data_IF_825746686040
#
_entry.id   IF_825746686040
#
_cell.length_a   1.000
_cell.length_b   1.000
_cell.length_c   1.000
_cell.angle_alpha   90.00
_cell.angle_beta   90.00
_cell.angle_gamma   90.00
#
_symmetry.space_group_name_H-M   'P 1'
#
loop_
_entity.id
_entity.type
_entity.pdbx_description
1 polymer ?
#
# COMPACT_ATOMS: atom_id res chain seq x y z
N UNK A 1 -19.02 -13.34 -22.73
CA UNK A 1 -17.84 -14.31 -22.76
C UNK A 1 -17.37 -14.36 -23.90
N UNK A 2 -15.91 -14.06 -24.11
CA UNK A 2 -14.77 -14.13 -25.13
C UNK A 2 -15.14 -15.39 -26.23
N UNK A 3 -15.97 -16.25 -25.60
CA UNK A 3 -15.88 -17.70 -26.74
C UNK A 3 -17.66 -18.02 -27.50
N UNK A 4 -18.65 -17.30 -26.58
CA UNK A 4 -19.75 -17.80 -27.07
C UNK A 4 -20.74 -16.27 -27.52
N UNK A 5 -19.58 -15.05 -27.31
CA UNK A 5 -20.33 -13.69 -27.06
C UNK A 5 -21.57 -13.61 -26.69
N UNK A 6 -22.02 -14.52 -25.82
CA UNK A 6 -23.45 -13.91 -24.70
C UNK A 6 -23.05 -13.25 -23.75
N UNK A 7 -23.64 -12.13 -23.05
CA UNK A 7 -23.84 -11.80 -21.78
C UNK A 7 -23.62 -13.19 -20.73
N UNK A 8 -23.25 -13.08 -19.58
CA UNK A 8 -22.92 -13.89 -18.65
C UNK A 8 -23.05 -12.99 -17.34
N UNK A 9 -23.84 -13.92 -16.58
CA UNK A 9 -24.04 -13.70 -15.12
C UNK A 9 -23.20 -13.62 -14.02
N UNK A 10 -23.29 -13.03 -13.31
CA UNK A 10 -21.72 -12.89 -12.25
C UNK A 10 -21.62 -14.71 -11.77
N UNK A 11 -22.44 -15.44 -11.64
CA UNK A 11 -22.68 -16.78 -10.76
C UNK A 11 -22.10 -17.95 -11.84
N UNK A 12 -21.52 -17.78 -13.10
CA UNK A 12 -21.18 -18.68 -14.61
C UNK A 12 -20.26 -18.07 -14.86
N UNK A 13 -19.50 -16.67 -14.18
CA UNK A 13 -17.71 -16.14 -14.62
C UNK A 13 -16.77 -17.12 -14.03
N UNK A 14 -16.02 -17.13 -14.93
CA UNK A 14 -14.60 -17.79 -14.66
C UNK A 14 -13.53 -17.25 -15.29
N UNK A 15 -12.72 -16.97 -14.36
CA UNK A 15 -11.47 -16.31 -14.17
C UNK A 15 -10.13 -17.25 -14.62
N UNK A 16 -9.64 -17.03 -15.48
CA UNK A 16 -8.35 -17.46 -15.65
C UNK A 16 -7.49 -17.00 -14.83
N UNK A 17 -6.41 -17.82 -13.84
CA UNK A 17 -5.78 -17.20 -13.03
C UNK A 17 -4.35 -16.39 -13.66
N UNK A 18 -3.87 -17.68 -14.41
CA UNK A 18 -2.72 -17.37 -15.42
C UNK A 18 -2.71 -15.53 -16.49
N UNK A 19 -3.81 -15.43 -16.63
CA UNK A 19 -4.32 -14.51 -17.24
C UNK A 19 -5.19 -13.34 -17.00
N UNK A 20 -6.05 -13.65 -16.23
CA UNK A 20 -7.31 -12.86 -15.52
C UNK A 20 -8.06 -12.78 -16.79
N UNK A 21 -8.46 -13.36 -17.73
CA UNK A 21 -9.44 -13.19 -18.70
C UNK A 21 -10.44 -14.75 -18.29
N UNK A 22 -11.62 -13.91 -18.54
CA UNK A 22 -12.98 -13.82 -18.28
C UNK A 22 -13.76 -14.85 -19.48
N UNK A 23 -14.52 -15.97 -18.98
CA UNK A 23 -15.31 -16.87 -19.63
C UNK A 23 -16.55 -17.33 -18.97
N UNK A 24 -17.66 -17.76 -19.73
CA UNK A 24 -18.60 -18.59 -19.53
C UNK A 24 -17.81 -19.80 -18.68
N UNK A 25 -18.94 -20.53 -17.81
CA UNK A 25 -18.32 -21.57 -17.30
C UNK A 25 -18.43 -22.95 -17.78
N UNK A 26 -19.92 -22.97 -18.73
CA UNK A 26 -20.23 -23.92 -20.17
C UNK A 26 -18.82 -23.65 -21.17
N UNK A 27 -18.24 -23.07 -21.46
CA UNK A 27 -17.29 -22.09 -22.52
C UNK A 27 -16.55 -22.70 -21.99
N UNK A 28 -15.46 -22.23 -20.90
CA UNK A 28 -14.06 -22.56 -20.88
C UNK A 28 -13.88 -24.10 -19.97
N UNK A 29 -15.23 -24.55 -19.59
CA UNK A 29 -14.80 -26.22 -18.96
C UNK A 29 -14.73 -27.32 -20.88
N UNK A 30 -15.50 -26.41 -21.95
CA UNK A 30 -15.00 -26.99 -22.94
C UNK A 30 -13.59 -27.07 -23.83
N UNK A 31 -13.07 -25.95 -24.15
CA UNK A 31 -11.89 -25.90 -23.74
C UNK A 31 -10.93 -26.51 -22.92
N UNK A 32 -11.02 -26.60 -21.62
CA UNK A 32 -10.43 -27.13 -20.72
C UNK A 32 -10.06 -29.09 -21.01
N UNK A 33 -11.39 -29.91 -21.77
CA UNK A 33 -10.86 -30.64 -22.36
C UNK A 33 -10.42 -31.31 -23.30
N UNK A 34 -9.83 -29.86 -24.27
CA UNK A 34 -8.51 -30.55 -25.30
C UNK A 34 -7.30 -31.16 -24.54
N UNK A 35 -6.52 -31.36 -25.50
CA UNK A 35 -4.90 -32.18 -25.48
C UNK A 35 -4.49 -30.81 -25.15
N UNK A 36 -4.52 -29.77 -25.20
CA UNK A 36 -3.72 -28.30 -25.12
C UNK A 36 -4.36 -27.57 -24.66
N UNK A 37 -4.59 -26.92 -23.31
CA UNK A 37 -5.67 -25.99 -22.70
C UNK A 37 -4.46 -24.96 -22.66
N UNK A 38 -4.89 -24.22 -23.86
CA UNK A 38 -4.47 -22.60 -23.84
C UNK A 38 -5.72 -21.56 -23.92
N UNK A 39 -5.38 -20.81 -23.48
CA UNK A 39 -6.71 -19.29 -23.17
C UNK A 39 -6.96 -19.00 -24.56
N UNK A 40 -8.22 -18.96 -24.70
CA UNK A 40 -8.63 -18.80 -26.21
C UNK A 40 -8.67 -16.84 -26.41
N UNK A 41 -8.21 -15.98 -25.64
CA UNK A 41 -7.59 -14.45 -26.14
C UNK A 41 -6.00 -14.41 -25.78
N UNK A 42 -5.38 -14.83 -25.42
CA UNK A 42 -3.69 -14.61 -25.30
C UNK A 42 -2.56 -15.76 -25.36
N UNK A 43 -3.15 -17.07 -25.10
CA UNK A 43 -2.49 -18.46 -25.69
C UNK A 43 -1.37 -18.67 -24.68
N UNK A 44 -1.84 -18.11 -23.34
CA UNK A 44 -1.37 -18.69 -22.17
C UNK A 44 -1.60 -20.10 -21.88
N UNK A 45 -0.53 -21.12 -22.09
CA UNK A 45 -1.32 -22.46 -21.13
C UNK A 45 -1.68 -22.22 -19.77
N UNK A 46 -2.96 -23.20 -19.71
CA UNK A 46 -3.81 -23.39 -18.31
C UNK A 46 -4.09 -24.53 -17.77
N UNK A 47 -4.42 -24.96 -16.69
CA UNK A 47 -4.87 -26.18 -16.35
C UNK A 47 -6.08 -26.14 -15.71
N UNK A 48 -6.90 -26.95 -15.45
CA UNK A 48 -8.53 -26.70 -14.32
C UNK A 48 -8.21 -26.16 -12.95
N UNK A 49 -7.17 -26.50 -12.49
CA UNK A 49 -6.66 -25.54 -11.47
C UNK A 49 -6.63 -24.23 -11.59
N UNK A 50 -6.52 -23.56 -12.58
CA UNK A 50 -6.11 -21.90 -12.72
C UNK A 50 -7.41 -21.52 -13.25
N UNK A 51 -8.92 -22.01 -12.98
CA UNK A 51 -10.35 -21.72 -13.19
C UNK A 51 -10.75 -21.67 -12.41
N UNK A 52 -10.64 -20.10 -11.31
CA UNK A 52 -11.38 -19.50 -10.55
C UNK A 52 -13.39 -19.19 -10.61
N UNK A 53 -14.20 -19.47 -10.28
CA UNK A 53 -15.69 -18.53 -10.09
C UNK A 53 -15.73 -17.81 -9.09
N UNK A 54 -16.31 -16.45 -9.84
CA UNK A 54 -16.67 -15.34 -9.45
C UNK A 54 -17.22 -15.01 -7.98
N UNK A 55 -17.65 -16.22 -7.32
CA UNK A 55 -18.59 -16.24 -5.89
C UNK A 55 -18.02 -16.03 -4.68
N UNK A 56 -16.72 -14.92 -4.75
CA UNK A 56 -16.11 -14.54 -3.65
C UNK A 56 -16.56 -13.65 -2.50
N UNK A 57 -17.94 -13.50 -2.83
CA UNK A 57 -18.47 -12.20 -1.66
C UNK A 57 -19.94 -12.57 -1.52
N UNK A 58 -20.37 -13.60 -0.54
CA UNK A 58 -21.23 -13.47 0.35
C UNK A 58 -21.59 -13.54 1.58
N UNK A 59 -22.12 -13.49 2.63
CA UNK A 59 -21.90 -13.32 4.42
C UNK A 59 -22.66 -14.20 5.12
N UNK A 60 -21.90 -15.30 5.99
CA UNK A 60 -22.13 -15.62 7.23
C UNK A 60 -22.03 -16.77 7.45
N UNK A 61 -21.61 -16.97 8.83
CA UNK A 61 -21.61 -17.71 9.91
C UNK A 61 -20.73 -19.19 10.02
N UNK A 62 -19.85 -19.40 10.86
CA UNK A 62 -19.28 -20.87 11.01
C UNK A 62 -17.70 -20.97 10.53
N UNK A 63 -16.58 -20.95 11.55
CA UNK A 63 -15.46 -21.58 11.45
C UNK A 63 -14.58 -22.28 10.24
N UNK A 64 -13.19 -21.78 10.52
CA UNK A 64 -12.01 -22.56 10.06
C UNK A 64 -11.15 -21.79 9.27
N UNK A 65 -10.16 -22.16 8.55
CA UNK A 65 -8.99 -21.80 8.07
C UNK A 65 -8.82 -20.51 7.13
N UNK A 66 -8.37 -19.46 7.68
CA UNK A 66 -7.61 -18.10 7.35
C UNK A 66 -5.82 -18.81 7.56
N UNK A 67 -5.46 -19.75 7.14
CA UNK A 67 -4.07 -19.80 7.42
C UNK A 67 -3.90 -19.88 5.72
N UNK A 68 -3.69 -18.75 5.51
CA UNK A 68 -3.20 -18.21 3.34
C UNK A 68 -2.18 -17.08 3.92
N UNK A 69 -1.40 -17.18 5.27
CA UNK A 69 0.25 -16.19 5.11
C UNK A 69 0.91 -17.56 5.01
N UNK A 70 0.69 -19.11 5.60
CA UNK A 70 1.39 -19.90 5.96
C UNK A 70 2.02 -20.93 4.89
N UNK A 71 1.66 -20.27 3.56
CA UNK A 71 2.24 -21.22 2.32
C UNK A 71 2.95 -20.87 1.74
N UNK A 72 4.01 -19.58 2.09
CA UNK A 72 5.18 -19.09 1.50
C UNK A 72 6.23 -19.50 2.59
N UNK A 73 6.56 -20.71 2.94
CA UNK A 73 7.76 -21.10 3.67
C UNK A 73 7.74 -21.16 5.07
N UNK A 74 8.12 -22.25 5.72
CA UNK A 74 8.11 -21.95 7.09
C UNK A 74 10.02 -21.93 7.30
N UNK A 75 10.06 -20.30 7.25
CA UNK A 75 11.29 -19.91 7.57
C UNK A 75 10.20 -18.61 8.64
N UNK A 76 10.13 -19.00 9.94
CA UNK A 76 9.21 -17.88 11.04
C UNK A 76 10.43 -16.94 10.96
N UNK A 77 10.12 -16.04 9.55
CA UNK A 77 10.24 -14.66 10.18
C UNK A 77 9.71 -14.24 11.59
N UNK A 78 10.55 -13.58 12.10
CA UNK A 78 10.02 -12.82 13.33
C UNK A 78 9.23 -11.82 12.60
N UNK A 79 8.24 -10.58 14.08
CA UNK A 79 7.99 -9.59 13.64
C UNK A 79 9.23 -8.81 13.23
N UNK A 80 8.17 -7.89 12.33
CA UNK A 80 9.33 -7.27 11.10
C UNK A 80 9.41 -5.81 12.04
N UNK A 81 10.80 -5.72 12.29
CA UNK A 81 11.57 -5.17 13.09
C UNK A 81 10.87 -3.58 12.76
N UNK A 82 10.08 -2.53 11.70
CA UNK A 82 9.23 -1.70 11.81
C UNK A 82 7.72 -1.81 12.27
N UNK A 83 7.41 -3.30 12.30
CA UNK A 83 6.65 -3.64 13.35
C UNK A 83 6.45 -3.68 14.59
N UNK A 84 7.37 -4.03 15.29
CA UNK A 84 7.70 -3.70 16.39
C UNK A 84 8.01 -2.51 16.70
N UNK A 85 8.93 -1.87 16.07
CA UNK A 85 8.98 -0.25 16.71
C UNK A 85 7.73 0.46 16.45
N UNK A 86 6.76 0.53 15.56
CA UNK A 86 5.49 0.79 15.58
C UNK A 86 4.29 0.31 16.66
N UNK A 87 4.84 -0.84 16.92
CA UNK A 87 4.18 -1.30 18.00
C UNK A 87 4.16 -0.33 19.65
N UNK A 88 5.70 -0.17 19.23
CA UNK A 88 6.38 0.34 20.87
C UNK A 88 5.88 1.74 20.49
N UNK A 89 5.78 2.35 19.25
CA UNK A 89 5.41 4.10 19.34
C UNK A 89 3.62 4.42 19.20
N UNK A 90 3.12 3.02 18.98
CA UNK A 90 1.38 3.43 19.82
C UNK A 90 1.75 3.33 21.26
N UNK A 91 2.53 2.36 21.90
CA UNK A 91 2.23 2.59 23.22
C UNK A 91 2.86 3.36 23.51
N UNK A 92 3.92 4.43 23.28
CA UNK A 92 3.95 5.42 23.94
C UNK A 92 2.67 6.50 23.85
N UNK A 93 2.02 6.78 22.74
CA UNK A 93 1.01 8.07 22.95
C UNK A 93 -0.28 7.05 23.89
N UNK A 94 -0.46 8.41 24.34
CA UNK A 94 -1.48 9.20 25.24
C UNK A 94 -3.07 8.53 24.82
N UNK A 95 -3.92 8.15 25.68
CA UNK A 95 -4.96 7.04 25.38
C UNK A 95 -6.18 8.28 24.42
N UNK A 96 -6.22 9.54 24.28
CA UNK A 96 -7.22 10.68 24.06
C UNK A 96 -6.05 11.70 22.13
N UNK A 97 -5.04 10.72 22.08
CA UNK A 97 -4.20 10.77 21.33
C UNK A 97 -4.44 9.99 19.99
N UNK A 98 -4.43 10.99 18.60
CA UNK A 98 -4.61 10.55 17.27
C UNK A 98 -3.65 10.07 16.66
N UNK A 99 -3.46 9.08 15.87
CA UNK A 99 -1.94 9.02 14.62
C UNK A 99 -2.63 8.80 13.25
N UNK A 100 -1.86 9.09 12.71
CA UNK A 100 -2.20 8.53 11.36
C UNK A 100 -0.67 8.28 10.72
N UNK A 101 -1.36 6.56 10.20
CA UNK A 101 0.29 6.12 9.55
C UNK A 101 0.23 5.79 8.50
N UNK A 102 0.98 6.50 7.76
CA UNK A 102 1.38 6.51 6.04
C UNK A 102 2.36 5.20 5.67
N UNK A 103 1.86 4.77 4.71
CA UNK A 103 2.96 3.85 4.03
C UNK A 103 2.43 4.26 2.31
N UNK A 104 3.11 3.60 1.58
CA UNK A 104 3.21 3.66 0.28
C UNK A 104 2.58 2.02 -0.64
N UNK A 105 2.77 1.60 0.67
CA UNK A 105 2.47 0.26 -0.03
C UNK A 105 1.32 -0.11 0.73
N UNK A 106 0.13 -0.42 -0.04
CA UNK A 106 -1.10 -0.74 0.31
C UNK A 106 -1.29 -2.24 1.22
N UNK A 107 -0.70 -3.17 0.88
CA UNK A 107 -0.36 -4.69 1.47
C UNK A 107 0.37 -4.61 2.88
N UNK A 108 1.31 -3.30 2.65
CA UNK A 108 1.71 -3.25 3.85
C UNK A 108 0.75 -2.22 5.04
N UNK A 109 -0.13 -1.57 4.59
CA UNK A 109 -1.24 -1.10 5.70
C UNK A 109 -2.14 -2.61 6.03
N UNK A 110 -2.35 -2.95 5.08
CA UNK A 110 -3.33 -4.75 5.11
C UNK A 110 -2.68 -5.28 6.24
N UNK A 111 -1.25 -5.37 6.65
CA UNK A 111 -0.71 -5.93 7.50
C UNK A 111 -0.82 -5.48 9.49
N UNK A 112 -0.72 -3.93 8.55
CA UNK A 112 -1.18 -2.90 10.09
C UNK A 112 -2.42 -3.24 10.15
N UNK A 113 -3.13 -3.06 9.76
CA UNK A 113 -4.40 -3.48 10.47
C UNK A 113 -4.70 -4.68 11.19
N UNK A 114 -4.05 -5.46 10.36
CA UNK A 114 -4.06 -7.00 11.53
C UNK A 114 -3.82 -6.74 12.99
N UNK A 115 -2.28 -6.07 13.00
CA UNK A 115 -2.02 -5.72 13.65
C UNK A 115 -2.98 -5.08 14.43
N UNK A 116 -3.29 -3.96 14.14
CA UNK A 116 -4.36 -2.86 15.51
C UNK A 116 -5.45 -3.80 15.84
N UNK A 117 -6.41 -4.65 14.37
CA UNK A 117 -7.07 -5.23 15.17
C UNK A 117 -6.90 -6.40 16.18
N UNK A 118 -5.92 -7.28 16.05
CA UNK A 118 -5.27 -7.66 17.25
C UNK A 118 -5.15 -7.10 18.47
N UNK A 119 -4.73 -5.57 18.80
CA UNK A 119 -4.22 -4.94 19.92
C UNK A 119 -5.74 -4.61 20.10
N UNK A 120 -7.18 -4.34 19.75
CA UNK A 120 -8.50 -3.75 19.74
C UNK A 120 -8.35 -2.02 19.80
N UNK A 121 -8.11 -2.16 18.80
CA UNK A 121 -8.07 -0.77 18.38
C UNK A 121 -9.08 -0.29 17.43
N UNK A 122 -9.62 0.78 17.24
CA UNK A 122 -10.35 1.40 15.93
C UNK A 122 -9.66 2.23 15.50
N UNK A 123 -9.82 1.94 13.66
CA UNK A 123 -8.62 2.79 13.04
C UNK A 123 -9.75 3.06 11.43
N UNK A 124 -9.87 4.08 10.71
CA UNK A 124 -9.96 4.07 9.56
C UNK A 124 -8.85 4.23 8.76
N UNK A 125 -9.58 3.73 7.12
CA UNK A 125 -8.70 3.40 6.14
C UNK A 125 -8.63 4.44 5.03
N UNK A 126 -7.88 5.52 4.70
CA UNK A 126 -8.24 5.69 3.09
C UNK A 126 -6.99 5.55 2.38
N UNK A 127 -7.34 4.58 1.15
CA UNK A 127 -6.58 4.54 -0.11
C UNK A 127 -6.84 4.83 -1.10
N UNK A 128 -6.11 4.58 -2.49
CA UNK A 128 -7.07 4.53 -3.84
C UNK A 128 -8.12 3.98 -3.90
N UNK A 129 -8.34 2.94 -3.61
CA UNK A 129 -9.94 2.27 -3.64
C UNK A 129 -10.90 2.51 -3.51
N UNK A 130 -10.90 3.66 -2.38
CA UNK A 130 -12.60 4.64 -1.79
C UNK A 130 -12.69 5.38 -3.12
N UNK A 131 -14.29 5.26 -2.78
CA UNK A 131 -14.81 6.60 -3.93
C UNK A 131 -14.84 7.55 -2.98
N UNK A 132 -14.88 9.06 -3.80
CA UNK A 132 -14.95 10.44 -2.80
C UNK A 132 -15.90 10.29 -1.37
N UNK A 133 -17.37 10.04 -2.15
CA UNK A 133 -17.96 9.59 -1.12
C UNK A 133 -17.64 9.00 0.37
N UNK A 134 -17.01 7.90 0.49
CA UNK A 134 -16.61 6.94 1.61
C UNK A 134 -15.45 7.81 2.35
N UNK A 135 -14.52 8.50 1.77
CA UNK A 135 -13.21 8.91 1.97
C UNK A 135 -13.62 10.59 2.35
N UNK A 136 -14.73 10.86 2.66
CA UNK A 136 -15.19 11.89 3.20
C UNK A 136 -16.04 11.64 4.38
N UNK A 137 -16.87 10.25 4.38
CA UNK A 137 -17.25 9.93 5.64
C UNK A 137 -16.19 9.45 6.37
N UNK A 138 -15.11 8.62 6.18
CA UNK A 138 -14.03 8.56 7.36
C UNK A 138 -13.50 9.48 7.41
N UNK A 139 -13.30 10.49 6.83
CA UNK A 139 -12.35 12.14 7.75
C UNK A 139 -13.19 12.13 8.46
N UNK A 140 -14.94 12.51 8.35
CA UNK A 140 -16.00 13.04 8.90
C UNK A 140 -15.66 12.21 10.37
N UNK A 141 -16.24 10.58 10.47
CA UNK A 141 -15.64 9.87 11.61
C UNK A 141 -14.41 10.06 12.38
N UNK A 142 -12.80 10.22 11.40
CA UNK A 142 -12.05 10.24 12.09
C UNK A 142 -11.70 11.34 13.15
N UNK A 143 -12.70 12.37 12.32
CA UNK A 143 -12.56 13.91 13.07
C UNK A 143 -13.31 13.94 14.47
N UNK A 144 -14.17 12.99 14.69
CA UNK A 144 -14.90 12.94 16.23
C UNK A 144 -13.54 12.55 17.16
N UNK A 145 -14.27 13.04 18.23
CA UNK A 145 -13.40 12.77 19.49
C UNK A 145 -13.82 10.79 19.71
N UNK A 146 -14.66 10.72 19.66
CA UNK A 146 -14.99 8.71 20.00
C UNK A 146 -15.27 7.99 18.79
N UNK A 147 -14.28 8.71 17.53
CA UNK A 147 -14.32 8.12 16.18
C UNK A 147 -12.65 7.49 16.42
N UNK A 148 -12.49 6.78 15.58
CA UNK A 148 -11.14 5.57 15.36
C UNK A 148 -10.08 6.35 15.85
N UNK A 149 -9.38 5.68 16.37
CA UNK A 149 -8.30 6.51 17.05
C UNK A 149 -7.02 6.42 15.83
N UNK A 150 -6.77 5.22 14.79
CA UNK A 150 -5.94 5.17 13.64
C UNK A 150 -6.45 5.86 12.65
N UNK A 151 -5.85 6.29 11.82
CA UNK A 151 -6.15 6.36 10.29
C UNK A 151 -5.37 5.97 9.53
N UNK A 152 -4.97 4.77 8.68
CA UNK A 152 -4.66 4.89 8.06
C UNK A 152 -4.27 4.77 6.31
N UNK A 153 -3.33 5.81 5.62
CA UNK A 153 -3.22 6.53 4.48
C UNK A 153 -2.12 6.31 3.82
N UNK A 154 -2.79 5.94 2.62
CA UNK A 154 -1.95 5.93 1.42
C UNK A 154 -0.93 7.08 1.01
N UNK A 155 -0.04 7.04 0.72
CA UNK A 155 0.73 8.05 0.81
C UNK A 155 0.30 8.85 -0.86
N UNK A 156 0.17 8.47 -1.36
CA UNK A 156 -0.60 8.65 -2.64
C UNK A 156 -2.06 9.29 -2.27
N UNK A 157 -2.34 8.95 -1.89
CA UNK A 157 -3.87 9.45 -1.16
C UNK A 157 -3.91 10.84 -0.41
N UNK A 158 -3.01 11.12 0.20
CA UNK A 158 -2.61 12.25 0.96
C UNK A 158 -2.41 13.48 0.06
N UNK A 159 -2.26 12.96 -1.33
CA UNK A 159 -1.58 14.62 -2.18
C UNK A 159 -3.29 15.08 -2.68
N UNK A 160 -4.66 14.37 -1.98
CA UNK A 160 -6.23 14.33 -2.58
C UNK A 160 -6.54 15.98 -1.84
N UNK A 161 -5.80 16.30 -1.55
CA UNK A 161 -6.29 17.52 -0.34
C UNK A 161 -7.61 17.17 0.92
N UNK A 162 -6.86 15.90 1.45
CA UNK A 162 -7.76 15.71 2.71
C UNK A 162 -7.31 16.41 3.84
N UNK A 163 -8.00 16.82 5.25
CA UNK A 163 -7.47 17.17 6.39
C UNK A 163 -7.42 16.05 7.53
N UNK A 164 -6.60 16.38 8.07
CA UNK A 164 -6.04 15.39 8.95
C UNK A 164 -5.91 15.88 10.55
N UNK A 165 -5.95 17.48 11.04
CA UNK A 165 -5.61 17.92 11.87
C UNK A 165 -6.58 17.27 13.22
N UNK A 166 -7.23 16.69 13.48
CA UNK A 166 -7.10 15.79 14.79
C UNK A 166 -6.05 14.50 14.94
N UNK A 167 -5.31 14.23 14.05
CA UNK A 167 -4.06 13.47 14.25
C UNK A 167 -3.40 14.51 15.09
N UNK A 168 -2.27 13.94 16.07
CA UNK A 168 -1.11 15.14 16.45
C UNK A 168 0.26 13.89 16.53
N UNK A 169 -0.45 12.69 16.01
CA UNK A 169 0.81 11.75 15.70
C UNK A 169 0.74 10.96 14.30
N UNK A 170 2.17 11.21 13.82
CA UNK A 170 2.21 10.78 12.34
C UNK A 170 3.24 10.04 12.31
N UNK A 171 3.20 8.20 12.31
CA UNK A 171 4.06 7.66 11.68
C UNK A 171 4.56 7.19 10.19
N UNK A 172 5.57 7.68 9.77
CA UNK A 172 6.08 7.19 8.16
C UNK A 172 6.69 6.21 8.30
N UNK A 173 6.07 4.96 7.55
CA UNK A 173 6.49 3.76 7.40
C UNK A 173 7.21 3.34 6.51
N UNK A 174 7.38 4.12 5.34
CA UNK A 174 8.11 4.01 4.26
C UNK A 174 8.90 5.29 4.13
N UNK A 175 10.02 5.47 3.50
CA UNK A 175 11.13 6.73 2.64
C UNK A 175 10.52 7.01 0.85
N UNK A 176 10.07 7.71 0.60
CA UNK A 176 9.54 8.14 -0.49
C UNK A 176 10.73 8.89 -1.26
N UNK A 177 10.81 8.44 -2.55
CA UNK A 177 11.37 9.32 -3.67
C UNK A 177 11.62 10.60 -3.58
N UNK A 178 10.41 11.16 -3.12
CA UNK A 178 10.41 12.61 -3.47
C UNK A 178 9.70 13.55 -1.92
N UNK A 179 10.75 13.92 -1.20
CA UNK A 179 10.54 14.57 -0.50
C UNK A 179 9.37 15.49 -0.06
N UNK A 180 9.13 16.08 -1.08
CA UNK A 180 7.63 17.21 -1.23
C UNK A 180 6.31 16.53 -0.77
N UNK A 181 6.21 15.12 -1.40
CA UNK A 181 5.24 14.08 -1.28
C UNK A 181 4.92 14.04 0.41
N UNK A 182 5.97 13.58 1.27
CA UNK A 182 5.98 13.19 2.38
C UNK A 182 5.79 14.92 3.29
N UNK A 183 6.35 15.88 2.74
CA UNK A 183 6.31 17.55 3.79
C UNK A 183 4.74 17.38 2.77
N UNK A 184 3.88 17.53 2.21
CA UNK A 184 2.54 17.46 1.85
C UNK A 184 1.82 16.71 2.81
N UNK A 185 2.23 15.33 2.63
CA UNK A 185 1.68 14.83 3.79
C UNK A 185 1.36 14.72 5.29
N UNK A 186 2.76 15.56 5.62
CA UNK A 186 2.79 15.97 6.98
C UNK A 186 2.10 17.13 7.32
N UNK A 187 1.96 18.07 6.55
CA UNK A 187 1.01 19.44 6.32
C UNK A 187 -0.46 19.31 6.14
N UNK A 188 -0.70 17.76 6.00
CA UNK A 188 -2.13 17.72 6.13
C UNK A 188 -2.78 17.64 7.99
N UNK A 189 -1.53 17.10 8.48
CA UNK A 189 -1.74 17.30 9.69
C UNK A 189 -1.38 18.48 10.71
N UNK A 190 -0.11 18.72 10.73
CA UNK A 190 0.34 20.24 10.73
C UNK A 190 -0.19 21.17 10.02
N UNK A 191 -1.45 21.44 9.60
CA UNK A 191 -2.49 22.49 9.33
C UNK A 191 -2.90 23.73 10.04
N UNK A 192 -2.58 24.57 10.02
CA UNK A 192 -3.83 25.74 9.84
C UNK A 192 -5.33 25.63 10.15
N UNK A 193 -4.96 25.34 12.34
CA UNK A 193 -6.00 24.51 13.11
C UNK A 193 -5.48 24.14 13.81
N UNK A 194 -4.85 22.85 13.78
CA UNK A 194 -3.97 22.35 14.85
C UNK A 194 -3.35 23.21 16.04
N UNK A 195 -3.75 22.58 17.30
CA UNK A 195 -3.72 23.21 18.70
C UNK A 195 -2.96 22.49 19.19
N UNK A 196 -2.41 21.30 18.96
CA UNK A 196 -1.59 20.07 19.74
C UNK A 196 -0.22 20.31 19.19
N UNK A 197 0.72 19.75 19.91
CA UNK A 197 2.00 19.32 19.11
C UNK A 197 1.68 18.29 18.07
N UNK A 198 2.67 18.08 17.08
CA UNK A 198 2.40 17.61 16.19
C UNK A 198 4.02 16.53 15.77
N UNK A 199 3.49 15.36 16.89
CA UNK A 199 5.31 14.70 16.90
C UNK A 199 4.71 13.75 15.39
N UNK A 200 6.15 13.66 14.47
CA UNK A 200 6.42 13.01 13.40
C UNK A 200 7.45 11.93 13.65
N UNK A 201 7.38 10.72 13.23
CA UNK A 201 8.20 9.45 13.39
C UNK A 201 8.38 8.97 12.13
N UNK A 202 9.45 8.56 11.84
CA UNK A 202 9.72 8.22 10.51
C UNK A 202 10.68 7.03 11.08
N UNK A 203 9.97 5.67 9.99
CA UNK A 203 11.04 4.30 10.49
C UNK A 203 11.76 3.81 9.54
N UNK A 204 13.10 4.14 9.81
CA UNK A 204 14.36 3.69 8.58
C UNK A 204 14.96 2.48 9.34
N UNK A 205 15.44 1.97 8.33
CA UNK A 205 15.75 0.31 8.08
C UNK A 205 17.59 0.98 8.28
N UNK A 206 18.14 0.82 9.32
CA UNK A 206 19.55 1.11 9.60
C UNK A 206 20.25 0.20 8.32
N UNK A 207 21.46 0.86 7.76
CA UNK A 207 22.87 -0.01 6.95
C UNK A 207 21.77 -0.36 5.37
N UNK A 208 20.22 0.25 5.61
CA UNK A 208 19.29 -0.32 3.83
C UNK A 208 19.42 0.72 3.11
N UNK A 209 18.81 0.32 1.93
CA UNK A 209 18.17 1.07 0.82
C UNK A 209 17.47 2.33 1.30
N UNK A 210 16.81 2.16 2.58
CA UNK A 210 15.86 3.38 3.13
C UNK A 210 17.05 4.74 3.24
N UNK A 211 17.92 4.15 4.04
CA UNK A 211 19.33 5.52 4.35
C UNK A 211 19.64 5.72 3.11
N UNK A 212 19.99 5.48 2.67
CA UNK A 212 20.38 6.04 1.24
C UNK A 212 19.60 6.42 0.52
N UNK A 213 18.21 5.95 0.70
CA UNK A 213 17.07 6.90 0.02
C UNK A 213 16.93 8.36 0.88
N UNK A 214 17.10 8.54 1.84
CA UNK A 214 17.14 10.15 2.78
C UNK A 214 18.87 10.51 2.40
N UNK A 215 19.44 10.05 2.22
CA UNK A 215 20.85 10.72 1.70
C UNK A 215 20.38 11.31 -0.30
N UNK A 216 20.20 10.69 -1.06
CA UNK A 216 19.74 10.93 -2.55
C UNK A 216 18.73 12.23 -1.80
N UNK A 217 17.67 11.86 -1.02
CA UNK A 217 16.61 13.19 -0.92
C UNK A 217 17.47 14.36 0.09
N UNK A 218 17.97 14.54 0.51
CA UNK A 218 19.19 15.85 1.13
C UNK A 218 19.81 15.86 0.16
N UNK A 219 20.63 15.25 -0.92
CA UNK A 219 21.63 15.48 -1.96
C UNK A 219 20.80 16.15 -3.10
N UNK A 220 19.39 15.88 -3.25
CA UNK A 220 18.27 16.60 -4.11
C UNK A 220 18.18 17.59 -3.70
N UNK A 221 17.84 18.21 -2.41
CA UNK A 221 17.53 18.92 -1.86
C UNK A 221 18.38 19.85 -1.76
N UNK A 222 19.55 19.91 -1.53
CA UNK A 222 20.74 20.92 -2.01
C UNK A 222 21.10 21.49 -2.89
N UNK A 223 21.16 20.63 -3.74
CA UNK A 223 21.08 21.09 -5.37
C UNK A 223 19.84 21.97 -5.79
N UNK A 224 18.67 21.42 -5.71
CA UNK A 224 17.64 22.46 -6.03
C UNK A 224 17.22 23.70 -5.37
N UNK A 225 18.10 23.85 -4.06
CA UNK A 225 18.14 24.94 -2.98
C UNK A 225 19.65 25.91 -4.11
N UNK A 226 20.36 25.13 -4.38
CA UNK A 226 21.54 25.78 -5.21
C UNK A 226 21.65 26.12 -6.48
N UNK A 227 20.80 25.22 -7.01
CA UNK A 227 20.59 25.19 -8.57
C UNK A 227 19.50 25.72 -9.27
N UNK A 228 19.34 27.10 -9.30
CA UNK A 228 18.24 27.80 -10.03
C UNK A 228 18.44 27.70 -11.71
N UNK A 229 19.70 26.50 -11.95
CA UNK A 229 20.10 26.56 -13.71
C UNK A 229 19.98 25.30 -14.15
N UNK A 230 19.10 25.17 -15.09
CA UNK A 230 19.01 23.63 -15.52
C UNK A 230 20.04 22.54 -16.31
N UNK A 231 20.39 22.04 -15.42
CA UNK A 231 21.42 20.98 -16.05
C UNK A 231 20.87 20.29 -16.95
N UNK A 232 22.27 20.18 -18.05
CA UNK A 232 22.09 19.55 -18.84
C UNK A 232 21.83 17.94 -18.99
N UNK A 233 20.79 17.48 -20.00
CA UNK A 233 20.62 16.17 -20.07
C UNK A 233 21.59 15.01 -19.95
N UNK A 234 23.17 15.43 -20.29
CA UNK A 234 24.47 14.57 -20.03
C UNK A 234 24.49 14.48 -18.30
N UNK A 235 24.97 15.57 -17.59
CA UNK A 235 24.49 16.00 -16.18
C UNK A 235 23.28 15.74 -15.78
N UNK A 236 22.09 15.25 -16.38
CA UNK A 236 20.91 14.50 -15.51
C UNK A 236 21.49 13.14 -15.64
N UNK A 237 22.15 12.61 -17.25
CA UNK A 237 21.76 11.06 -17.00
C UNK A 237 23.50 11.06 -15.99
N UNK A 238 24.52 11.54 -15.76
CA UNK A 238 25.60 11.66 -14.60
C UNK A 238 25.03 10.88 -13.54
N UNK A 239 24.28 12.43 -13.02
CA UNK A 239 23.47 12.37 -11.73
C UNK A 239 22.72 11.02 -11.16
N UNK A 240 21.63 10.44 -12.81
CA UNK A 240 20.77 9.12 -12.16
C UNK A 240 21.67 8.20 -12.29
N UNK A 241 22.57 7.65 -12.95
CA UNK A 241 23.74 6.49 -12.64
C UNK A 241 24.51 6.53 -11.12
N UNK A 242 24.64 8.19 -11.13
CA UNK A 242 25.61 7.94 -9.38
C UNK A 242 24.41 7.41 -8.08
N UNK A 243 23.26 7.97 -8.58
CA UNK A 243 22.21 7.69 -7.43
C UNK A 243 21.85 6.39 -7.43
N UNK A 244 21.91 5.70 -9.13
CA UNK A 244 21.65 3.82 -8.83
C UNK A 244 22.92 3.53 -8.24
N UNK A 245 24.26 3.60 -8.28
CA UNK A 245 25.41 3.31 -7.84
C UNK A 245 25.21 3.12 -6.35
N UNK A 246 24.99 4.57 -5.65
CA UNK A 246 24.69 4.65 -3.89
C UNK A 246 23.80 3.83 -4.16
N UNK A 247 22.44 3.90 -4.33
CA UNK A 247 21.75 2.67 -4.30
C UNK A 247 21.59 1.09 -4.13
N UNK A 248 22.59 0.84 -4.81
CA UNK A 248 23.14 -0.69 -5.28
C UNK A 248 24.30 -1.56 -4.37
N UNK A 249 25.32 -0.41 -3.71
CA UNK A 249 26.47 -0.11 -4.15
C UNK A 249 27.31 -1.13 -4.74
N UNK A 250 27.29 -0.53 -6.08
CA UNK A 250 27.95 -1.24 -6.82
C UNK A 250 29.23 -0.58 -7.18
N UNK A 251 30.52 -1.46 -6.42
CA UNK A 251 31.54 -0.35 -6.68
C UNK A 251 31.99 -0.37 -8.48
N UNK A 252 32.45 0.81 -8.76
CA UNK A 252 32.80 0.24 -9.89
C UNK A 252 33.98 -0.38 -10.51
N UNK A 253 33.05 -1.44 -11.18
CA UNK A 253 34.87 -2.35 -11.92
C UNK A 253 35.18 -1.41 -13.33
#
# INVERSE_FOLDING_TARGET
CAICLMEMEEKDAIILRACSHVYCTSCISRVARGPSTTCPLCRIPFCKQDMMKSNVVSSAAAKDDKNSLDRLGSQSLGPSPKMEALRSAIEEMRDEEKAVIFSQFTKFLDVIEQMLDRLGYTFARIDGSRRAVQRIECLREFSRDDGPRFMLCSLHAAGTGINLTRANHIFMMDVWWNSAVESQAMDRVHRIGQKRDVRVVRFVMCDSIEERMIEIQEAKAAIGKGVMEKLTPEELRRVRISNLRMLFQVKGT
#
